data_IF_318513292179
#
_entry.id   IF_318513292179
#
_cell.length_a   1.000
_cell.length_b   1.000
_cell.length_c   1.000
_cell.angle_alpha   90.00
_cell.angle_beta   90.00
_cell.angle_gamma   90.00
#
_symmetry.space_group_name_H-M   'P 1'
#
loop_
_entity.id
_entity.type
_entity.pdbx_description
1 polymer ?
#
# COMPACT_ATOMS: atom_id res chain seq x y z
N UNK A 1 16.84 28.18 16.65
CA UNK A 1 16.37 28.41 15.81
C UNK A 1 15.79 26.70 15.55
N UNK A 2 14.85 26.27 15.86
CA UNK A 2 14.43 24.65 15.21
C UNK A 2 14.27 24.54 14.50
N UNK A 3 14.98 23.43 13.03
CA UNK A 3 14.91 23.00 11.80
C UNK A 3 13.29 22.29 11.64
N UNK A 4 12.70 22.93 10.86
CA UNK A 4 11.16 22.77 10.22
C UNK A 4 11.28 21.07 9.65
N UNK A 5 11.27 19.69 10.07
CA UNK A 5 11.42 18.65 9.73
C UNK A 5 10.61 17.87 9.14
N UNK A 6 10.76 18.27 7.90
CA UNK A 6 9.72 17.86 6.53
C UNK A 6 10.20 16.96 6.39
N UNK A 7 9.32 15.31 6.00
CA UNK A 7 9.13 13.97 6.06
C UNK A 7 9.32 14.24 4.16
N UNK A 8 9.93 13.63 3.87
CA UNK A 8 9.90 13.64 2.11
C UNK A 8 10.11 12.01 1.80
N UNK A 9 9.18 11.70 1.06
CA UNK A 9 9.40 10.14 0.28
C UNK A 9 10.74 10.67 -0.76
N UNK A 10 11.02 9.37 -0.89
CA UNK A 10 12.29 9.35 -1.83
C UNK A 10 11.84 9.54 -3.40
N UNK A 11 12.32 10.31 -3.76
CA UNK A 11 12.38 10.49 -5.75
C UNK A 11 11.95 9.41 -6.54
N UNK A 12 12.83 8.34 -6.68
CA UNK A 12 13.03 7.11 -6.41
C UNK A 12 11.40 6.66 -6.18
N UNK A 13 10.94 6.62 -5.26
CA UNK A 13 10.04 5.86 -5.01
C UNK A 13 8.59 6.09 -5.40
N UNK A 14 8.44 7.91 -5.27
CA UNK A 14 7.76 8.60 -6.46
C UNK A 14 7.53 7.82 -7.79
N UNK A 15 8.90 8.29 -8.16
CA UNK A 15 8.82 7.94 -9.76
C UNK A 15 8.37 6.40 -9.60
N UNK A 16 9.07 5.45 -9.65
CA UNK A 16 8.97 4.37 -9.68
C UNK A 16 7.41 3.62 -9.64
N UNK A 17 6.24 3.94 -8.66
CA UNK A 17 4.97 3.96 -8.31
C UNK A 17 4.12 4.76 -9.95
N UNK A 18 4.63 6.16 -10.11
CA UNK A 18 4.31 6.81 -11.31
C UNK A 18 4.16 5.96 -12.08
N UNK A 19 5.81 4.84 -12.91
CA UNK A 19 6.05 4.37 -13.92
C UNK A 19 5.23 3.27 -14.14
N UNK A 20 5.03 2.78 -12.81
CA UNK A 20 4.22 1.49 -13.01
C UNK A 20 2.56 1.49 -12.98
N UNK A 21 1.83 2.39 -12.37
CA UNK A 21 0.45 3.23 -12.82
C UNK A 21 0.40 3.49 -14.54
N UNK A 22 1.65 4.24 -14.73
CA UNK A 22 1.27 4.29 -16.65
C UNK A 22 1.94 2.99 -17.18
N UNK A 23 2.89 1.86 -16.88
CA UNK A 23 2.66 0.81 -17.53
C UNK A 23 1.46 0.07 -17.50
N UNK A 24 0.92 0.12 -16.29
CA UNK A 24 -0.52 -0.89 -16.16
C UNK A 24 -1.64 -0.17 -17.31
N UNK A 25 -1.43 1.27 -17.18
CA UNK A 25 -2.16 2.24 -18.31
C UNK A 25 -1.79 1.61 -18.98
N UNK A 26 -1.04 1.79 -19.95
CA UNK A 26 -0.61 1.16 -21.43
C UNK A 26 -1.15 -0.02 -21.55
N UNK A 27 -0.44 -0.80 -20.69
CA UNK A 27 -1.94 -2.60 -20.99
C UNK A 27 -2.78 -2.49 -21.20
N UNK A 28 -3.62 -1.72 -20.42
CA UNK A 28 -5.25 -1.32 -20.71
C UNK A 28 -5.01 -0.54 -21.90
N UNK A 29 -5.06 0.21 -22.16
CA UNK A 29 -5.04 0.63 -23.53
C UNK A 29 -4.82 -0.30 -24.30
N UNK A 30 -3.68 -0.73 -24.61
CA UNK A 30 -2.99 -1.60 -25.59
C UNK A 30 -4.89 -3.24 -25.81
N UNK A 31 -5.20 -4.07 -24.67
CA UNK A 31 -5.95 -4.68 -24.79
C UNK A 31 -7.38 -4.06 -25.39
N UNK A 32 -7.59 -3.27 -24.80
CA UNK A 32 -8.73 -2.28 -25.27
C UNK A 32 -8.70 -2.14 -26.66
N UNK A 33 -7.35 -1.44 -27.06
CA UNK A 33 -7.35 -1.29 -28.58
C UNK A 33 -7.59 -2.58 -29.60
N UNK A 34 -6.73 -3.63 -29.07
CA UNK A 34 -6.81 -4.63 -29.89
C UNK A 34 -8.31 -5.70 -30.18
N UNK A 35 -8.90 -5.39 -28.55
CA UNK A 35 -10.40 -5.78 -28.68
C UNK A 35 -10.91 -5.39 -29.73
N UNK A 36 -11.30 -3.24 -29.73
CA UNK A 36 -11.87 -2.65 -30.39
C UNK A 36 -11.33 -3.44 -32.37
N UNK A 37 -10.61 -3.61 -32.47
CA UNK A 37 -10.00 -4.02 -33.60
C UNK A 37 -10.72 -5.94 -34.04
N UNK A 38 -10.52 -6.58 -33.05
CA UNK A 38 -10.96 -7.90 -32.98
C UNK A 38 -12.82 -7.96 -33.09
N UNK A 39 -13.11 -7.29 -32.23
CA UNK A 39 -14.67 -7.23 -32.24
C UNK A 39 -15.41 -7.52 -33.37
N UNK A 40 -14.93 -7.07 -34.19
CA UNK A 40 -15.24 -6.81 -36.49
C UNK A 40 -14.86 -8.60 -36.78
N UNK A 41 -13.65 -9.06 -36.10
CA UNK A 41 -13.37 -10.37 -37.11
C UNK A 41 -13.54 -11.67 -36.07
N UNK A 42 -13.13 -11.79 -34.67
CA UNK A 42 -13.64 -12.74 -33.81
C UNK A 42 -13.79 -12.32 -32.42
N UNK A 43 -15.02 -12.23 -32.42
CA UNK A 43 -16.40 -11.65 -31.49
C UNK A 43 -15.49 -12.36 -30.17
N UNK A 44 -15.47 -13.58 -30.11
CA UNK A 44 -14.81 -14.44 -29.03
C UNK A 44 -13.73 -13.90 -28.55
N UNK A 45 -12.64 -13.79 -29.43
CA UNK A 45 -11.10 -12.96 -29.00
C UNK A 45 -11.44 -11.74 -28.22
N UNK A 46 -12.39 -10.74 -28.96
CA UNK A 46 -12.57 -9.63 -29.39
C UNK A 46 -13.30 -9.58 -27.49
N UNK A 47 -14.06 -9.89 -27.13
CA UNK A 47 -14.79 -10.29 -25.31
C UNK A 47 -13.73 -10.40 -24.45
N UNK A 48 -13.37 -11.58 -24.82
CA UNK A 48 -11.83 -11.95 -23.88
C UNK A 48 -11.28 -10.66 -23.73
N UNK A 49 -10.40 -9.90 -24.56
CA UNK A 49 -9.65 -8.66 -24.63
C UNK A 49 -10.60 -7.91 -23.21
N UNK A 50 -11.96 -7.72 -23.93
CA UNK A 50 -12.29 -6.22 -23.11
C UNK A 50 -12.35 -6.94 -21.72
N UNK A 51 -12.86 -8.00 -21.39
CA UNK A 51 -12.80 -8.58 -20.14
C UNK A 51 -11.67 -8.11 -19.17
N UNK A 52 -10.41 -8.67 -19.61
CA UNK A 52 -9.20 -8.48 -19.32
C UNK A 52 -8.62 -7.05 -19.41
N UNK A 53 -8.97 -6.34 -20.17
CA UNK A 53 -9.00 -4.83 -19.96
C UNK A 53 -9.44 -3.97 -18.86
N UNK A 54 -11.06 -4.60 -18.95
CA UNK A 54 -11.45 -4.05 -17.64
C UNK A 54 -11.01 -4.79 -16.30
N UNK A 55 -10.71 -5.91 -16.11
CA UNK A 55 -9.92 -6.21 -14.99
C UNK A 55 -8.39 -5.80 -14.39
N UNK A 56 -7.78 -5.33 -15.67
CA UNK A 56 -6.29 -4.96 -15.65
C UNK A 56 -6.92 -3.18 -15.73
N UNK A 57 -7.29 -2.80 -16.02
CA UNK A 57 -8.25 -0.78 -15.18
C UNK A 57 -8.55 -1.09 -13.74
N UNK A 58 -9.28 -2.47 -13.16
CA UNK A 58 -9.52 -1.67 -12.06
C UNK A 58 -7.82 -1.86 -10.92
N UNK A 59 -7.42 -2.48 -11.95
CA UNK A 59 -5.48 -3.03 -10.54
C UNK A 59 -5.06 -1.30 -10.81
N UNK A 60 -5.05 -1.10 -12.56
CA UNK A 60 -4.54 0.11 -12.52
C UNK A 60 -4.65 1.48 -11.77
N UNK A 61 -6.06 1.63 -11.63
CA UNK A 61 -7.12 2.02 -10.73
C UNK A 61 -6.71 2.38 -9.57
N UNK A 62 -6.13 0.91 -8.37
CA UNK A 62 -5.59 0.78 -7.48
C UNK A 62 -4.01 1.51 -6.91
N UNK A 63 -3.46 0.89 -7.94
CA UNK A 63 -2.18 1.46 -8.49
C UNK A 63 -1.98 2.91 -8.70
N UNK A 64 -2.65 3.55 -9.39
CA UNK A 64 -2.93 4.83 -9.35
C UNK A 64 -3.11 5.86 -8.10
N UNK A 65 -4.18 4.80 -7.65
CA UNK A 65 -5.13 5.67 -6.08
C UNK A 65 -3.61 5.78 -5.04
N UNK A 66 -3.19 4.70 -5.07
CA UNK A 66 -1.42 4.74 -4.42
C UNK A 66 -0.59 5.72 -4.90
N UNK A 67 -0.05 6.17 -5.99
CA UNK A 67 0.67 6.72 -6.32
C UNK A 67 0.12 7.78 -6.19
N UNK A 68 -1.20 8.65 -5.95
CA UNK A 68 -1.31 10.05 -6.08
C UNK A 68 -1.25 10.30 -4.17
N UNK A 69 -1.96 9.35 -3.41
CA UNK A 69 -2.03 9.21 -2.07
C UNK A 69 0.05 9.34 -1.35
N UNK A 70 0.45 8.53 -1.75
CA UNK A 70 2.12 8.55 -2.03
C UNK A 70 2.77 9.72 -2.22
N UNK A 71 2.27 10.28 -3.40
CA UNK A 71 3.21 11.76 -3.96
C UNK A 71 2.32 12.95 -2.89
N UNK A 72 0.81 13.25 -2.48
CA UNK A 72 0.19 14.36 -1.44
C UNK A 72 0.42 13.70 -0.28
N UNK A 73 0.73 12.88 0.52
CA UNK A 73 1.26 12.45 1.96
C UNK A 73 2.19 13.72 1.88
N UNK A 74 1.79 14.53 3.07
CA UNK A 74 2.87 15.23 3.70
C UNK A 74 3.10 15.12 5.54
N UNK A 75 3.64 14.86 6.30
CA UNK A 75 4.25 15.06 7.71
C UNK A 75 5.19 15.52 7.41
N UNK A 76 4.99 17.11 8.26
CA UNK A 76 5.85 17.97 8.84
C UNK A 76 5.87 18.31 10.15
N UNK A 77 7.13 18.13 10.82
CA UNK A 77 7.39 18.69 12.55
C UNK A 77 7.44 19.95 12.38
N UNK A 78 7.07 20.95 13.32
CA UNK A 78 7.54 22.18 13.45
C UNK A 78 8.07 21.95 14.90
N UNK A 79 8.29 23.20 15.75
CA UNK A 79 8.50 22.83 17.00
C UNK A 79 7.92 22.78 18.11
N UNK A 80 6.28 23.01 18.08
CA UNK A 80 5.45 22.68 18.59
C UNK A 80 4.03 22.22 17.91
N UNK A 81 4.46 21.95 16.92
CA UNK A 81 3.14 21.37 15.96
C UNK A 81 2.97 20.20 14.97
N UNK A 82 2.50 18.95 14.85
CA UNK A 82 2.66 18.25 13.60
C UNK A 82 1.57 18.46 12.69
N UNK A 83 2.26 19.08 11.70
CA UNK A 83 1.43 19.43 10.07
C UNK A 83 1.20 18.07 9.63
N UNK A 84 0.11 18.19 9.09
CA UNK A 84 -0.57 16.81 8.54
C UNK A 84 -1.40 16.72 7.55
N UNK A 85 -1.18 16.20 5.78
CA UNK A 85 -1.72 16.03 4.51
C UNK A 85 -1.96 15.06 4.07
N UNK A 86 -2.98 14.17 5.17
CA UNK A 86 -3.01 12.60 4.51
C UNK A 86 -4.50 12.56 4.01
N UNK A 87 -3.92 11.84 2.34
CA UNK A 87 -5.40 11.37 1.86
C UNK A 87 -5.87 10.14 2.32
N UNK A 88 -6.64 10.08 1.71
CA UNK A 88 -7.02 8.68 2.14
C UNK A 88 -6.99 7.18 1.55
N UNK A 89 -6.34 7.22 0.67
CA UNK A 89 -5.80 5.44 0.02
C UNK A 89 -4.21 5.30 0.90
N UNK A 90 -4.17 5.50 2.27
CA UNK A 90 -2.87 5.61 2.77
C UNK A 90 -2.55 4.24 3.58
N UNK A 91 -3.62 3.36 3.04
CA UNK A 91 -3.33 1.32 3.54
C UNK A 91 -4.05 0.70 2.62
N UNK A 92 -4.58 -0.66 2.64
CA UNK A 92 -5.52 -1.19 1.67
C UNK A 92 -6.88 -1.09 2.23
N UNK A 93 -7.03 -0.54 3.10
CA UNK A 93 -8.49 0.45 3.58
C UNK A 93 -8.80 1.62 3.69
N UNK A 94 -9.58 2.13 2.96
CA UNK A 94 -9.68 3.87 2.45
C UNK A 94 -10.11 4.14 3.95
N UNK A 95 -9.02 5.37 4.30
CA UNK A 95 -9.54 6.37 5.63
C UNK A 95 -9.96 7.39 5.05
N UNK A 96 -10.19 8.58 6.05
CA UNK A 96 -10.96 9.82 6.10
C UNK A 96 -9.69 10.52 5.63
N UNK A 97 -10.25 11.75 4.67
CA UNK A 97 -8.60 12.35 4.40
C UNK A 97 -8.75 13.54 5.30
N UNK A 98 -7.61 13.72 6.18
CA UNK A 98 -7.27 14.80 7.05
C UNK A 98 -6.41 15.81 6.50
N UNK A 99 -6.21 17.54 6.64
CA UNK A 99 -5.36 18.00 6.41
C UNK A 99 -6.00 19.37 7.78
N UNK A 100 -4.74 19.25 8.96
CA UNK A 100 -4.66 19.80 10.16
C UNK A 100 -3.39 19.92 11.02
N UNK A 101 -3.41 20.31 11.86
CA UNK A 101 -2.08 20.98 12.71
C UNK A 101 -2.18 20.47 14.04
N UNK A 102 -1.69 19.24 14.31
CA UNK A 102 -1.80 19.00 16.07
C UNK A 102 -0.84 19.71 16.59
N UNK A 103 -1.02 20.10 18.07
CA UNK A 103 -0.08 20.24 18.64
C UNK A 103 0.49 19.01 18.93
N UNK A 104 1.99 19.00 19.20
CA UNK A 104 2.75 17.66 20.06
C UNK A 104 2.61 17.39 21.40
N UNK A 105 2.36 18.37 21.70
CA UNK A 105 1.93 18.23 23.49
C UNK A 105 0.25 17.69 23.71
N UNK A 106 -0.46 17.49 22.33
CA UNK A 106 -1.69 16.99 22.22
C UNK A 106 -1.36 15.14 22.08
N UNK A 107 -0.34 14.64 21.70
CA UNK A 107 -0.85 13.62 21.30
C UNK A 107 0.12 12.73 22.84
N UNK A 108 -0.58 11.76 22.98
CA UNK A 108 -0.37 11.70 24.26
C UNK A 108 0.31 9.44 23.79
N UNK A 109 -0.06 8.81 22.45
CA UNK A 109 1.01 7.70 22.36
C UNK A 109 0.64 7.74 20.46
N UNK A 110 2.35 7.22 20.49
CA UNK A 110 1.65 6.64 18.85
C UNK A 110 1.79 4.59 19.06
N UNK A 111 0.93 4.48 18.27
CA UNK A 111 0.39 3.20 17.99
C UNK A 111 1.35 2.07 16.84
N UNK A 112 1.70 1.31 16.84
CA UNK A 112 1.44 0.75 15.74
C UNK A 112 1.05 -0.72 15.79
N UNK A 113 0.76 -1.43 14.41
CA UNK A 113 0.10 -2.79 14.44
C UNK A 113 0.43 -3.34 12.84
N UNK A 114 0.37 -4.78 12.49
CA UNK A 114 0.66 -5.28 11.99
C UNK A 114 -0.84 -5.73 11.27
N UNK A 115 -1.46 -5.83 10.19
CA UNK A 115 -2.88 -5.95 9.62
C UNK A 115 -2.63 -6.90 9.06
N UNK A 116 -2.67 -8.31 8.39
CA UNK A 116 -3.02 -9.09 7.34
C UNK A 116 -4.09 -9.75 7.04
N UNK A 117 -3.88 -9.54 5.50
CA UNK A 117 -5.34 -9.96 4.30
C UNK A 117 -4.74 -10.84 3.93
N UNK A 118 -5.72 -11.62 4.06
CA UNK A 118 -5.82 -13.49 3.42
C UNK A 118 -6.71 -14.16 2.30
N UNK A 119 -6.18 -14.33 1.57
CA UNK A 119 -7.07 -14.36 0.08
C UNK A 119 -6.42 -15.31 -0.88
N UNK A 120 -7.27 -16.81 -1.09
CA UNK A 120 -6.42 -17.47 -1.89
C UNK A 120 -5.50 -17.74 -1.66
N UNK A 121 -5.22 -18.18 -0.51
CA UNK A 121 -3.56 -18.96 0.13
C UNK A 121 -2.64 -18.02 0.28
N UNK A 122 -3.05 -16.41 -0.25
CA UNK A 122 -1.85 -15.85 0.03
C UNK A 122 -2.14 -14.83 1.02
N UNK A 123 -1.44 -13.98 1.01
CA UNK A 123 -1.21 -13.14 2.62
C UNK A 123 -0.71 -11.64 2.38
N UNK A 124 -1.35 -11.21 2.45
CA UNK A 124 -0.49 -9.46 2.35
C UNK A 124 -0.30 -9.11 3.62
N UNK A 125 0.60 -8.38 4.19
CA UNK A 125 0.56 -7.76 5.29
C UNK A 125 0.67 -6.29 4.97
N UNK A 126 0.58 -5.35 6.49
CA UNK A 126 1.10 -3.81 6.12
C UNK A 126 1.43 -3.44 7.70
N UNK A 127 2.57 -2.36 7.55
CA UNK A 127 2.79 -2.13 8.91
C UNK A 127 1.68 -0.74 9.59
N UNK A 128 0.98 -0.68 9.87
CA UNK A 128 -0.42 0.68 10.62
C UNK A 128 0.18 1.26 11.71
N UNK A 129 0.42 2.52 11.49
CA UNK A 129 0.85 3.68 12.29
C UNK A 129 -0.23 4.59 12.45
N UNK A 130 -0.55 4.76 14.04
CA UNK A 130 -1.69 5.51 14.67
C UNK A 130 -1.16 6.87 15.69
N UNK A 131 -1.73 8.39 15.53
CA UNK A 131 -1.24 8.98 16.83
C UNK A 131 -2.69 8.52 17.69
N UNK A 132 -2.48 8.73 18.86
CA UNK A 132 -3.53 8.61 19.76
C UNK A 132 -3.34 10.04 20.35
N UNK A 133 -4.17 10.69 20.11
CA UNK A 133 -4.59 12.43 20.93
C UNK A 133 -4.87 12.27 22.55
N UNK A 134 -4.72 13.17 23.38
CA UNK A 134 -5.06 13.08 24.67
C UNK A 134 -6.48 13.13 25.05
N UNK A 135 -7.66 13.38 24.04
CA UNK A 135 -8.66 13.20 24.13
C UNK A 135 -9.06 12.04 23.96
N UNK A 136 -8.39 10.43 23.52
CA UNK A 136 -8.41 9.66 23.19
C UNK A 136 -8.63 9.39 21.70
N UNK A 137 -8.65 10.21 20.87
CA UNK A 137 -8.89 10.31 19.68
C UNK A 137 -7.84 9.30 18.55
N UNK A 138 -7.91 8.61 17.63
CA UNK A 138 -7.22 7.85 16.79
C UNK A 138 -6.69 8.80 15.36
N UNK A 139 -5.60 9.48 15.15
CA UNK A 139 -5.36 9.65 13.85
C UNK A 139 -4.60 8.91 13.10
N UNK A 140 -5.23 7.80 11.65
CA UNK A 140 -4.53 6.85 11.11
C UNK A 140 -2.88 7.70 10.10
N UNK A 141 -1.98 7.24 10.54
CA UNK A 141 -1.06 8.51 9.41
C UNK A 141 -0.67 7.64 8.47
N UNK A 142 -0.80 6.43 8.44
CA UNK A 142 -1.25 5.27 6.52
C UNK A 142 -0.21 4.07 7.48
N UNK A 143 -0.41 3.01 6.62
CA UNK A 143 0.77 1.73 6.29
C UNK A 143 1.49 1.26 5.79
N UNK A 144 2.78 1.05 5.73
CA UNK A 144 4.01 0.43 5.78
C UNK A 144 3.70 -0.62 4.47
N UNK A 145 4.60 -1.04 3.54
CA UNK A 145 4.76 -2.31 3.11
C UNK A 145 5.96 -2.76 3.04
N UNK A 146 6.05 -4.25 3.36
CA UNK A 146 7.51 -4.92 3.83
C UNK A 146 8.30 -4.58 2.83
N UNK A 147 8.33 -4.85 1.31
CA UNK A 147 8.54 -4.84 0.25
C UNK A 147 8.87 -3.27 -0.71
N UNK A 148 8.42 -1.87 0.48
CA UNK A 148 8.80 -0.83 0.40
C UNK A 148 10.03 -0.17 1.31
N UNK A 149 10.39 1.13 1.06
CA UNK A 149 10.62 1.76 1.72
C UNK A 149 10.10 2.39 2.82
N UNK A 150 10.10 2.08 4.22
CA UNK A 150 9.38 2.65 5.13
C UNK A 150 8.91 3.65 5.76
N UNK A 151 8.14 4.49 5.02
CA UNK A 151 7.77 5.81 5.07
C UNK A 151 7.29 6.12 6.23
N UNK A 152 6.03 5.40 6.80
CA UNK A 152 5.59 5.67 7.85
C UNK A 152 5.77 5.48 9.38
N UNK A 153 6.71 4.28 9.32
CA UNK A 153 7.03 4.04 10.48
C UNK A 153 8.48 4.91 10.57
N UNK A 154 9.22 5.40 9.45
CA UNK A 154 10.34 7.01 9.75
C UNK A 154 9.52 7.98 10.04
N UNK A 155 8.17 8.04 10.01
CA UNK A 155 7.63 9.52 10.41
C UNK A 155 7.13 8.82 11.59
N UNK A 156 6.77 7.82 12.29
CA UNK A 156 6.20 7.91 13.74
C UNK A 156 7.51 7.37 14.50
N UNK A 157 9.03 7.35 13.94
CA UNK A 157 10.05 7.07 15.01
C UNK A 157 10.16 8.60 15.09
N UNK A 158 10.24 9.62 13.70
CA UNK A 158 10.93 10.88 14.35
C UNK A 158 9.69 11.77 15.41
N UNK A 159 8.10 11.32 15.27
CA UNK A 159 7.52 11.75 16.21
C UNK A 159 7.27 11.20 18.06
N UNK A 160 7.92 9.93 17.75
CA UNK A 160 7.77 9.15 18.50
C UNK A 160 9.44 9.95 19.75
N UNK A 161 10.46 10.46 18.91
CA UNK A 161 12.09 10.98 19.16
C UNK A 161 11.59 12.55 19.74
N UNK A 162 10.68 13.30 19.37
CA UNK A 162 10.05 14.06 19.21
C UNK A 162 9.23 14.63 20.64
N UNK A 163 8.35 13.50 20.91
CA UNK A 163 7.40 13.65 21.84
C UNK A 163 8.13 13.18 23.29
N UNK A 164 9.13 12.33 22.52
CA UNK A 164 9.67 11.29 23.92
C UNK A 164 8.96 10.10 24.08
N UNK A 165 8.14 9.71 23.45
CA UNK A 165 7.17 8.48 24.09
C UNK A 165 7.60 7.40 23.00
N UNK A 166 7.29 5.93 23.70
CA UNK A 166 7.63 5.09 22.39
C UNK A 166 6.63 4.83 21.69
N UNK A 167 7.23 4.36 20.37
CA UNK A 167 5.89 3.44 19.46
C UNK A 167 5.67 2.16 20.53
N UNK A 168 4.02 2.05 20.56
CA UNK A 168 3.69 0.63 21.38
C UNK A 168 3.11 -0.45 20.38
N UNK A 169 3.70 -1.10 20.09
CA UNK A 169 3.12 -2.39 19.42
C UNK A 169 1.99 -3.06 19.62
N UNK A 170 1.46 -3.24 18.77
CA UNK A 170 -0.28 -4.09 18.99
C UNK A 170 -0.04 -5.29 18.96
N UNK A 171 1.00 -6.14 18.12
CA UNK A 171 1.17 -6.74 17.55
C UNK A 171 0.38 -6.54 15.93
N UNK A 172 0.10 -8.38 15.77
CA UNK A 172 -0.69 -8.56 14.53
C UNK A 172 -2.32 -8.97 14.53
N UNK A 173 -2.95 -8.12 13.58
CA UNK A 173 -4.56 -8.47 13.94
C UNK A 173 -5.20 -9.50 12.06
N UNK A 174 -5.71 -9.64 11.88
CA UNK A 174 -6.63 -10.37 10.89
C UNK A 174 -7.34 -9.42 10.29
N UNK A 175 -7.25 -8.88 8.98
CA UNK A 175 -8.00 -8.18 8.57
C UNK A 175 -8.76 -8.85 7.68
N UNK A 176 -10.14 -8.30 7.06
CA UNK A 176 -10.86 -8.64 6.22
C UNK A 176 -10.74 -8.21 4.62
N UNK A 177 -9.76 -9.43 3.94
CA UNK A 177 -9.37 -8.80 2.58
C UNK A 177 -10.43 -8.07 1.49
N UNK A 178 -11.60 -8.54 1.86
CA UNK A 178 -12.76 -8.48 0.87
C UNK A 178 -12.34 -9.42 -0.57
N UNK A 179 -12.78 -8.72 -1.44
CA UNK A 179 -12.68 -9.04 -2.91
C UNK A 179 -11.41 -8.83 -3.51
N UNK A 180 -10.39 -9.64 -3.67
CA UNK A 180 -9.11 -9.28 -4.13
C UNK A 180 -8.59 -8.11 -3.43
N UNK A 181 -8.64 -8.00 -2.46
CA UNK A 181 -7.99 -6.53 -1.32
C UNK A 181 -8.46 -5.16 -2.39
N UNK A 182 -9.77 -5.58 -3.12
CA UNK A 182 -10.31 -3.94 -3.94
C UNK A 182 -11.33 -3.36 -3.84
N UNK A 183 -12.45 -4.51 -2.92
CA UNK A 183 -13.61 -3.94 -2.66
C UNK A 183 -14.17 -5.15 -1.23
N UNK A 184 -15.01 -3.88 -0.08
CA UNK A 184 -14.95 -4.77 0.83
C UNK A 184 -14.03 -5.54 1.92
N UNK A 185 -12.85 -4.65 1.79
CA UNK A 185 -11.81 -4.96 2.99
C UNK A 185 -12.16 -4.03 4.08
N UNK A 186 -11.59 -4.55 4.92
CA UNK A 186 -11.78 -4.00 6.51
C UNK A 186 -11.04 -4.07 7.30
N UNK A 187 -10.63 -3.07 7.97
CA UNK A 187 -9.37 -3.43 9.02
C UNK A 187 -10.17 -3.45 10.84
N UNK A 188 -9.77 -4.62 11.64
CA UNK A 188 -10.65 -4.62 12.63
C UNK A 188 -10.10 -3.90 13.37
N UNK A 189 -10.88 -2.97 14.74
CA UNK A 189 -10.60 -2.17 15.36
C UNK A 189 -9.58 -2.26 16.36
N UNK A 190 -8.66 -0.71 16.50
CA UNK A 190 -7.52 -0.46 17.37
C UNK A 190 -7.33 -1.69 18.42
N UNK A 191 -8.58 -1.76 19.52
CA UNK A 191 -8.43 -2.50 20.54
C UNK A 191 -8.75 -3.72 19.99
N UNK A 192 -8.70 -4.29 19.04
CA UNK A 192 -8.80 -5.55 18.80
C UNK A 192 -7.23 -7.21 19.45
N UNK A 193 -7.47 -7.52 19.99
CA UNK A 193 -7.02 -9.01 20.24
C UNK A 193 -5.46 -9.44 19.17
N UNK A 194 -4.26 -9.20 19.65
CA UNK A 194 -3.26 -9.46 18.55
C UNK A 194 -3.46 -11.13 18.71
N UNK A 195 -3.18 -11.46 17.27
CA UNK A 195 -3.16 -13.03 17.17
C UNK A 195 -2.21 -13.70 17.84
N UNK A 196 -1.87 -15.17 18.29
CA UNK A 196 -0.77 -15.50 18.73
C UNK A 196 0.51 -15.43 18.31
N UNK A 197 1.46 -15.39 18.81
CA UNK A 197 3.09 -15.16 18.31
C UNK A 197 3.28 -16.37 17.15
N UNK A 198 2.47 -17.84 17.32
CA UNK A 198 2.84 -18.63 16.36
C UNK A 198 1.98 -18.29 14.85
N UNK A 199 0.87 -17.71 15.03
CA UNK A 199 0.31 -17.08 13.57
C UNK A 199 0.73 -16.29 12.86
N UNK A 200 1.40 -15.32 13.85
CA UNK A 200 1.78 -14.31 13.51
C UNK A 200 3.24 -14.55 12.82
N UNK A 201 4.17 -15.58 12.94
CA UNK A 201 5.15 -16.25 12.22
C UNK A 201 4.57 -16.83 10.80
N UNK A 202 3.67 -17.25 10.83
CA UNK A 202 2.64 -18.01 9.92
C UNK A 202 2.58 -17.17 8.87
N UNK A 203 1.93 -15.81 9.06
CA UNK A 203 1.39 -15.11 7.96
C UNK A 203 2.95 -14.40 7.66
N UNK A 204 4.12 -14.09 8.39
CA UNK A 204 4.92 -13.59 7.46
C UNK A 204 5.94 -14.33 6.84
N UNK A 205 5.57 -15.92 6.87
CA UNK A 205 6.18 -16.48 6.55
C UNK A 205 5.55 -17.05 4.86
N UNK A 206 4.16 -16.85 5.01
CA UNK A 206 2.75 -16.95 3.91
C UNK A 206 3.26 -16.06 2.64
N UNK A 207 3.55 -14.26 3.10
CA UNK A 207 3.60 -13.61 2.43
C UNK A 207 5.06 -13.54 1.72
N UNK A 208 6.17 -13.85 2.72
CA UNK A 208 7.24 -14.01 1.95
C UNK A 208 7.47 -14.97 0.64
N UNK A 209 6.67 -16.43 0.85
CA UNK A 209 6.17 -17.26 -0.05
C UNK A 209 5.26 -17.10 -1.29
N UNK A 210 4.71 -16.09 -1.14
CA UNK A 210 4.30 -15.04 -1.71
C UNK A 210 4.43 -14.38 -2.76
N UNK A 211 5.50 -14.01 -2.47
CA UNK A 211 6.42 -13.06 -3.10
C UNK A 211 7.47 -13.30 -4.06
N UNK A 212 8.10 -14.78 -3.60
CA UNK A 212 8.71 -15.52 -3.94
C UNK A 212 8.56 -16.33 -5.58
N UNK A 213 7.34 -16.79 -5.26
CA UNK A 213 6.24 -17.15 -6.62
C UNK A 213 6.34 -16.20 -7.69
N UNK A 214 5.67 -15.18 -7.23
CA UNK A 214 5.66 -13.70 -8.02
C UNK A 214 6.87 -13.56 -8.71
N UNK A 215 8.26 -13.79 -7.76
CA UNK A 215 9.93 -13.27 -8.55
C UNK A 215 10.10 -14.72 -9.01
N UNK A 216 9.72 -15.85 -9.28
CA UNK A 216 10.20 -17.03 -10.00
C UNK A 216 9.04 -16.68 -11.27
N UNK A 217 7.54 -16.82 -11.61
CA UNK A 217 7.13 -16.42 -12.36
C UNK A 217 7.61 -14.96 -13.39
N UNK A 218 7.73 -14.50 -12.98
CA UNK A 218 8.20 -12.80 -13.86
C UNK A 218 9.86 -13.56 -14.43
N UNK A 219 10.95 -14.05 -13.49
CA UNK A 219 11.77 -14.31 -13.69
C UNK A 219 11.75 -15.40 -15.30
N UNK A 220 11.04 -16.70 -15.07
CA UNK A 220 10.46 -17.45 -15.64
C UNK A 220 10.24 -16.52 -17.07
N UNK A 221 8.91 -15.87 -17.44
CA UNK A 221 8.53 -15.39 -18.17
C UNK A 221 9.52 -14.12 -19.25
N UNK A 222 10.07 -13.24 -18.46
CA UNK A 222 11.53 -13.20 -19.50
C UNK A 222 12.58 -13.91 -19.54
N UNK A 223 12.89 -14.78 -19.16
CA UNK A 223 13.75 -15.75 -19.68
C UNK A 223 13.00 -17.09 -21.14
N UNK A 224 11.74 -16.78 -20.83
CA UNK A 224 11.09 -17.50 -22.03
C UNK A 224 11.08 -16.42 -23.33
N UNK A 225 10.67 -15.29 -22.86
CA UNK A 225 10.98 -14.17 -24.10
C UNK A 225 11.79 -13.84 -24.65
N UNK A 226 12.90 -13.92 -23.35
CA UNK A 226 14.61 -13.83 -24.39
C UNK A 226 15.09 -14.90 -25.15
N UNK A 227 14.37 -16.26 -25.55
CA UNK A 227 14.68 -17.28 -25.80
C UNK A 227 13.93 -16.94 -26.96
N UNK A 228 12.44 -16.93 -26.83
CA UNK A 228 11.60 -16.54 -27.92
C UNK A 228 12.29 -15.66 -29.16
N UNK A 229 13.00 -14.43 -28.39
CA UNK A 229 13.70 -13.69 -29.24
C UNK A 229 14.93 -14.01 -29.53
N UNK A 230 15.76 -14.71 -29.06
CA UNK A 230 16.74 -15.51 -29.67
C UNK A 230 17.08 -16.42 -30.96
N UNK A 231 15.67 -17.24 -30.62
CA UNK A 231 15.14 -18.26 -31.76
C UNK A 231 13.88 -18.27 -32.51
N UNK A 232 13.54 -17.29 -32.16
CA UNK A 232 11.75 -16.51 -33.60
C UNK A 232 12.96 -14.92 -34.27
N UNK A 233 12.94 -15.89 -35.42
CA UNK A 233 13.45 -14.90 -36.32
C UNK A 233 12.90 -13.46 -36.60
#
# INVERSE_FOLDING_TARGET
>A
MSALIELKRGGGDQFFIWLMAAMFGLVVALFAFVAATLLADDEGAGWILVVLALFTGGLTFIVYREAVARSFTRIAINWQTLELRLPAARGYVPQEKLDTSIPLASINAIESRIESYQQFGTTALQFAYSLVLEDGRRIFLGADRRFLTPYFQNAAGVISNNIKQPIRDLGLVDGNPGFLLVVGQSAPPWDAAPVPPATMQKRFKQEASGWRIAWLVTSAALAIGMIARAFGN
#
